data_IF_828911906796
#
_entry.id   IF_828911906796
#
_cell.length_a   1.000
_cell.length_b   1.000
_cell.length_c   1.000
_cell.angle_alpha   90.00
_cell.angle_beta   90.00
_cell.angle_gamma   90.00
#
_symmetry.space_group_name_H-M   'P 1'
#
loop_
_entity.id
_entity.type
_entity.pdbx_description
1 polymer ?
#
# COMPACT_ATOMS: atom_id res chain seq x y z
N UNK A 1 -1.89 6.63 44.68
CA UNK A 1 -2.04 6.20 43.25
C UNK A 1 -3.58 7.36 43.15
N UNK A 2 -3.62 7.71 41.81
CA UNK A 2 -4.11 8.80 41.06
C UNK A 2 -5.69 7.50 40.68
N UNK A 3 -6.67 8.37 40.90
CA UNK A 3 -8.20 7.66 40.61
C UNK A 3 -7.90 7.52 39.19
N UNK A 4 -8.56 6.07 38.42
CA UNK A 4 -8.47 5.65 37.17
C UNK A 4 -9.45 7.41 36.60
N UNK A 5 -10.45 7.91 37.44
CA UNK A 5 -11.22 8.73 36.36
C UNK A 5 -10.20 10.23 36.21
N UNK A 6 -9.01 10.39 37.07
CA UNK A 6 -8.58 11.49 37.05
C UNK A 6 -7.22 11.17 35.71
N UNK A 7 -6.83 10.35 35.78
CA UNK A 7 -6.03 10.07 34.50
C UNK A 7 -7.10 9.51 32.88
N UNK A 8 -8.45 9.34 33.26
CA UNK A 8 -9.20 9.52 31.77
C UNK A 8 -9.66 10.80 31.75
N UNK A 9 -9.97 11.73 33.21
CA UNK A 9 -10.61 13.45 32.57
C UNK A 9 -8.92 13.75 32.06
N UNK A 10 -7.77 13.55 32.38
CA UNK A 10 -6.34 14.34 31.77
C UNK A 10 -6.37 13.67 30.16
N UNK A 11 -6.47 12.49 29.81
CA UNK A 11 -6.24 11.95 28.98
C UNK A 11 -7.15 12.74 28.36
N UNK A 12 -8.70 12.67 28.61
CA UNK A 12 -9.76 13.17 27.42
C UNK A 12 -9.97 14.69 27.18
N UNK A 13 -9.22 15.47 28.51
CA UNK A 13 -9.85 16.93 28.54
C UNK A 13 -8.69 17.80 28.43
N UNK A 14 -7.86 17.52 28.44
CA UNK A 14 -6.36 18.33 28.91
C UNK A 14 -5.36 17.66 27.48
N UNK A 15 -5.24 16.46 27.57
CA UNK A 15 -4.48 16.27 25.95
C UNK A 15 -5.31 16.61 24.80
N UNK A 16 -4.98 17.08 23.83
CA UNK A 16 -5.89 17.50 22.54
C UNK A 16 -5.84 16.32 21.90
N UNK A 17 -6.46 15.25 22.17
CA UNK A 17 -6.99 13.98 21.58
C UNK A 17 -5.49 13.66 20.89
N UNK A 18 -5.88 12.93 19.41
CA UNK A 18 -4.33 12.51 18.30
C UNK A 18 -3.83 13.23 18.23
N UNK A 19 -4.27 14.74 17.92
CA UNK A 19 -3.42 15.66 17.66
C UNK A 19 -1.62 15.85 18.48
N UNK A 20 -2.13 15.96 19.46
CA UNK A 20 -0.95 15.87 21.00
C UNK A 20 -0.40 14.73 20.47
N UNK A 21 -0.95 13.18 20.65
CA UNK A 21 -0.01 12.22 20.12
C UNK A 21 1.02 12.28 19.33
N UNK A 22 0.18 13.10 18.28
CA UNK A 22 0.62 13.00 17.00
C UNK A 22 2.09 13.46 17.01
N UNK A 23 1.69 15.00 17.69
CA UNK A 23 3.38 16.03 17.79
C UNK A 23 4.04 15.66 18.34
N UNK A 24 3.79 14.29 19.85
CA UNK A 24 4.68 14.04 20.98
C UNK A 24 5.63 12.76 19.82
N UNK A 25 4.77 11.99 18.96
CA UNK A 25 5.00 11.09 18.38
C UNK A 25 5.82 11.52 17.12
N UNK A 26 5.93 12.60 16.62
CA UNK A 26 7.20 13.49 15.76
C UNK A 26 8.05 14.35 16.83
N UNK A 27 7.68 14.28 17.50
CA UNK A 27 9.00 14.97 18.68
C UNK A 27 9.93 14.19 18.75
N UNK A 28 9.55 12.36 19.46
CA UNK A 28 10.56 11.77 19.76
C UNK A 28 11.21 10.71 18.47
N UNK A 29 10.65 10.93 17.47
CA UNK A 29 11.30 10.43 15.80
C UNK A 29 12.52 11.78 15.69
N UNK A 30 12.20 13.05 15.88
CA UNK A 30 13.53 13.62 15.76
C UNK A 30 14.45 14.11 16.54
N UNK A 31 14.21 13.43 17.65
CA UNK A 31 15.12 13.08 18.81
C UNK A 31 16.18 12.20 18.14
N UNK A 32 15.83 10.94 18.05
CA UNK A 32 15.87 9.44 17.92
C UNK A 32 16.82 9.55 16.42
N UNK A 33 16.41 10.78 14.99
CA UNK A 33 16.98 10.92 13.99
C UNK A 33 18.47 11.72 14.25
N UNK A 34 17.98 12.52 15.35
CA UNK A 34 19.16 13.64 15.89
C UNK A 34 20.33 12.44 16.47
N UNK A 35 19.97 11.40 16.76
CA UNK A 35 21.34 10.68 17.73
C UNK A 35 21.52 9.51 16.19
N UNK A 36 21.33 9.55 15.24
CA UNK A 36 21.75 9.20 14.12
C UNK A 36 21.07 7.74 14.18
N UNK A 37 20.11 7.09 15.21
CA UNK A 37 19.54 5.84 14.90
C UNK A 37 18.58 5.52 13.74
N UNK A 38 17.80 6.42 12.44
CA UNK A 38 17.30 6.28 11.56
C UNK A 38 18.54 6.59 10.34
N UNK A 39 17.90 5.62 9.27
CA UNK A 39 19.14 5.60 8.19
C UNK A 39 18.53 6.22 7.08
N UNK A 40 17.03 6.18 7.22
CA UNK A 40 16.08 6.82 6.28
C UNK A 40 16.65 5.87 4.36
N UNK A 41 17.11 5.00 4.95
CA UNK A 41 17.52 4.27 3.20
C UNK A 41 16.84 3.00 2.59
N UNK A 42 15.99 2.44 4.00
CA UNK A 42 15.33 1.32 3.52
C UNK A 42 14.20 1.60 4.65
N UNK A 43 12.93 1.57 4.14
CA UNK A 43 11.54 1.67 4.46
C UNK A 43 10.91 0.76 3.97
N UNK A 44 9.69 0.24 5.47
CA UNK A 44 9.08 -1.20 5.23
C UNK A 44 7.60 -0.42 5.29
N UNK A 45 6.54 -0.62 4.79
CA UNK A 45 5.10 -0.42 5.37
C UNK A 45 4.39 -1.54 4.78
N UNK A 46 3.79 -1.68 5.31
CA UNK A 46 2.04 -2.84 5.15
C UNK A 46 1.47 -2.12 6.40
N UNK A 47 -0.02 -3.13 6.25
CA UNK A 47 -0.87 -2.84 6.74
C UNK A 47 -1.77 -4.02 8.03
N UNK A 48 -1.99 -3.76 8.92
CA UNK A 48 -2.45 -4.65 9.88
C UNK A 48 -3.93 -4.58 9.94
N UNK A 49 -4.93 -5.38 10.49
CA UNK A 49 -6.16 -5.80 10.95
C UNK A 49 -6.27 -5.39 12.34
N UNK A 50 -6.83 -4.24 12.73
CA UNK A 50 -7.04 -4.38 14.06
C UNK A 50 -8.56 -4.28 14.58
N UNK A 51 -8.84 -5.29 15.50
CA UNK A 51 -10.51 -5.88 16.04
C UNK A 51 -11.16 -4.36 16.77
N UNK A 52 -12.10 -4.31 16.04
CA UNK A 52 -13.00 -3.26 16.61
C UNK A 52 -13.91 -3.54 17.66
N UNK A 53 -14.23 -2.75 18.66
CA UNK A 53 -14.85 -3.27 20.02
C UNK A 53 -16.18 -3.03 19.87
N UNK A 54 -17.08 -3.96 18.80
CA UNK A 54 -18.00 -3.72 17.93
C UNK A 54 -18.48 -4.96 17.85
N UNK A 55 -19.82 -5.50 18.07
CA UNK A 55 -20.27 -6.67 17.96
C UNK A 55 -20.88 -6.71 16.64
N UNK A 56 -19.93 -8.17 15.36
CA UNK A 56 -20.45 -8.11 14.35
C UNK A 56 -22.10 -8.62 13.52
N UNK A 57 -22.77 -8.92 14.99
CA UNK A 57 -24.04 -9.44 14.70
C UNK A 57 -25.12 -8.34 14.56
N UNK A 58 -24.39 -6.97 15.51
CA UNK A 58 -25.13 -6.06 15.98
C UNK A 58 -24.90 -5.04 14.55
N UNK A 59 -25.69 -4.79 13.70
CA UNK A 59 -25.16 -4.29 12.40
C UNK A 59 -26.32 -3.61 11.88
N UNK A 60 -26.24 -2.19 10.91
CA UNK A 60 -27.22 -1.80 10.82
C UNK A 60 -26.76 -1.62 9.13
N UNK A 61 -27.71 -1.71 8.03
CA UNK A 61 -27.28 -1.44 7.20
C UNK A 61 -28.07 0.37 6.06
N UNK A 62 -26.51 0.90 5.86
CA UNK A 62 -27.02 2.37 5.46
C UNK A 62 -26.60 2.58 4.15
N UNK A 63 -27.41 3.70 3.24
CA UNK A 63 -26.60 3.56 1.86
C UNK A 63 -26.79 4.94 1.73
N UNK A 64 -25.36 4.95 1.50
CA UNK A 64 -24.17 6.70 1.05
C UNK A 64 -23.88 6.60 -0.30
N UNK A 65 -24.81 7.90 -0.44
CA UNK A 65 -24.88 8.45 -2.14
C UNK A 65 -23.20 8.55 -2.42
N UNK A 66 -22.59 7.97 -3.13
CA UNK A 66 -21.52 8.26 -3.70
C UNK A 66 -21.36 8.29 -5.47
N UNK A 67 -20.91 9.58 -5.75
CA UNK A 67 -20.56 9.94 -7.16
C UNK A 67 -19.55 9.23 -7.39
N UNK A 68 -19.76 8.58 -8.47
CA UNK A 68 -18.93 7.79 -9.37
C UNK A 68 -18.64 8.38 -10.54
N UNK A 69 -17.54 9.41 -9.68
CA UNK A 69 -16.92 10.41 -11.47
C UNK A 69 -16.21 9.23 -12.40
N UNK A 70 -16.06 9.13 -13.32
CA UNK A 70 -15.54 8.24 -14.46
C UNK A 70 -14.14 8.71 -14.58
N UNK A 71 -12.97 8.06 -14.10
CA UNK A 71 -11.78 7.62 -14.68
C UNK A 71 -10.62 8.77 -14.71
N UNK A 72 -9.83 8.59 -13.92
CA UNK A 72 -8.19 9.68 -13.93
C UNK A 72 -7.68 8.83 -15.19
N UNK A 73 -7.66 8.09 -15.54
CA UNK A 73 -7.32 7.18 -16.68
C UNK A 73 -8.18 7.84 -18.30
N UNK A 74 -9.35 8.32 -18.17
CA UNK A 74 -10.18 8.86 -19.48
C UNK A 74 -9.40 9.77 -20.36
N UNK A 75 -8.21 11.10 -20.02
CA UNK A 75 -7.73 11.33 -20.18
C UNK A 75 -6.47 11.00 -21.14
N UNK A 76 -5.82 9.70 -20.46
CA UNK A 76 -4.53 9.21 -20.24
C UNK A 76 -4.91 8.13 -21.58
N UNK A 77 -6.40 7.65 -21.91
CA UNK A 77 -6.66 6.72 -22.42
C UNK A 77 -6.84 7.45 -23.97
N UNK A 78 -7.72 8.34 -23.69
CA UNK A 78 -8.06 9.56 -25.16
C UNK A 78 -7.01 9.76 -25.84
N UNK A 79 -5.59 10.13 -25.43
CA UNK A 79 -4.45 10.81 -25.82
C UNK A 79 -3.94 9.25 -26.79
N UNK A 80 -3.89 8.05 -25.80
CA UNK A 80 -3.56 6.79 -26.63
C UNK A 80 -4.68 6.61 -27.99
N UNK A 81 -5.99 6.96 -27.99
CA UNK A 81 -6.78 6.28 -28.98
C UNK A 81 -6.96 7.49 -30.06
N UNK A 82 -6.52 8.70 -29.64
CA UNK A 82 -6.07 9.92 -30.88
C UNK A 82 -4.66 9.46 -31.51
N UNK A 83 -3.37 9.05 -30.80
CA UNK A 83 -2.19 8.58 -31.71
C UNK A 83 -2.17 7.47 -32.57
N UNK A 84 -3.60 6.44 -32.26
CA UNK A 84 -3.61 5.61 -33.19
C UNK A 84 -4.98 5.73 -33.93
N UNK A 85 -5.57 6.93 -34.27
CA UNK A 85 -6.71 7.43 -35.24
C UNK A 85 -7.78 7.25 -34.91
N UNK A 86 -7.93 6.46 -33.29
CA UNK A 86 -8.98 6.47 -33.06
C UNK A 86 -9.97 7.36 -32.36
N UNK A 87 -11.24 7.37 -32.30
CA UNK A 87 -12.08 8.92 -31.94
C UNK A 87 -11.82 8.27 -30.37
N UNK A 88 -11.79 9.30 -29.77
CA UNK A 88 -12.11 9.53 -28.38
C UNK A 88 -13.52 9.38 -27.88
N UNK A 89 -12.90 8.22 -26.42
CA UNK A 89 -14.45 8.24 -25.38
C UNK A 89 -15.06 9.46 -25.02
N UNK A 90 -15.91 9.37 -24.99
CA UNK A 90 -17.18 10.41 -24.43
C UNK A 90 -16.44 10.37 -22.45
N UNK A 91 -16.54 10.96 -21.92
CA UNK A 91 -16.93 11.17 -20.38
C UNK A 91 -18.26 10.40 -20.15
N UNK A 92 -18.44 9.79 -18.78
CA UNK A 92 -19.77 9.19 -18.90
C UNK A 92 -20.35 10.45 -17.56
N UNK A 93 -21.57 11.03 -17.67
CA UNK A 93 -21.90 11.88 -17.04
C UNK A 93 -22.06 11.59 -15.36
N UNK A 94 -21.52 12.04 -14.42
CA UNK A 94 -21.68 11.35 -12.93
C UNK A 94 -23.23 10.89 -12.90
N UNK A 95 -23.05 9.77 -11.84
CA UNK A 95 -23.52 8.72 -11.33
C UNK A 95 -23.54 8.76 -9.98
N UNK A 96 -25.21 9.27 -9.36
CA UNK A 96 -25.29 8.84 -7.97
C UNK A 96 -25.65 7.67 -7.75
N UNK A 97 -24.73 6.57 -7.41
CA UNK A 97 -24.46 5.20 -6.76
C UNK A 97 -24.75 5.19 -5.61
N UNK A 98 -26.48 4.44 -5.21
CA UNK A 98 -26.13 3.93 -3.73
C UNK A 98 -25.42 2.88 -3.31
N UNK A 99 -24.44 3.10 -2.21
CA UNK A 99 -23.80 2.50 -2.00
C UNK A 99 -24.30 1.60 -0.47
N UNK A 100 -24.54 0.04 -0.58
CA UNK A 100 -24.41 0.07 0.89
C UNK A 100 -23.47 -0.49 1.57
N UNK A 101 -23.82 0.07 2.92
CA UNK A 101 -22.91 -0.11 4.06
C UNK A 101 -23.14 -0.99 5.27
N UNK A 102 -22.19 -1.40 5.69
CA UNK A 102 -22.83 -2.48 7.42
C UNK A 102 -21.61 -1.33 8.04
N UNK A 103 -22.76 -0.85 9.41
CA UNK A 103 -21.98 0.10 10.05
C UNK A 103 -22.59 -0.38 11.25
N UNK A 104 -21.63 -0.43 12.46
CA UNK A 104 -21.86 -1.01 13.80
C UNK A 104 -22.94 -0.05 14.71
N UNK A 105 -23.95 -0.02 15.30
CA UNK A 105 -24.70 0.95 15.59
C UNK A 105 -23.91 1.70 16.99
N UNK A 106 -22.83 0.91 17.89
CA UNK A 106 -22.43 1.41 18.64
C UNK A 106 -21.00 2.29 18.21
N UNK A 107 -20.17 1.84 17.19
CA UNK A 107 -18.92 2.51 16.20
C UNK A 107 -19.34 2.53 14.69
N UNK A 108 -19.66 3.73 14.56
CA UNK A 108 -20.01 4.36 13.16
C UNK A 108 -18.68 4.28 12.61
N UNK A 109 -17.53 4.02 13.08
CA UNK A 109 -16.47 4.62 12.20
C UNK A 109 -15.37 3.22 11.75
N UNK A 110 -15.76 2.06 12.43
CA UNK A 110 -15.85 0.95 12.10
C UNK A 110 -16.00 0.20 10.78
N UNK A 111 -15.52 -0.20 10.14
CA UNK A 111 -15.95 -1.22 8.96
C UNK A 111 -15.85 -2.86 8.65
N UNK A 112 -16.73 -3.73 8.52
CA UNK A 112 -16.37 -4.91 8.46
C UNK A 112 -15.46 -5.50 7.19
N UNK A 113 -14.46 -6.09 7.37
CA UNK A 113 -13.09 -6.80 7.27
C UNK A 113 -13.71 -7.91 7.26
N UNK A 114 -12.69 -8.69 5.93
CA UNK A 114 -13.08 -10.19 6.05
C UNK A 114 -11.73 -10.65 5.48
N UNK A 115 -11.12 -9.93 5.77
CA UNK A 115 -9.14 -9.85 5.76
C UNK A 115 -8.56 -11.49 6.49
N UNK A 116 -8.96 -11.60 7.76
CA UNK A 116 -8.73 -12.76 8.40
C UNK A 116 -9.97 -14.17 9.07
N UNK A 117 -10.99 -13.04 8.91
CA UNK A 117 -12.53 -13.84 8.41
C UNK A 117 -13.56 -13.99 7.55
N UNK A 118 -13.92 -14.82 6.94
CA UNK A 118 -14.67 -15.26 5.89
C UNK A 118 -16.19 -14.56 6.16
N UNK A 119 -16.34 -14.28 7.51
CA UNK A 119 -18.29 -14.25 7.84
C UNK A 119 -18.10 -12.65 8.26
N UNK A 120 -16.06 -12.11 8.64
CA UNK A 120 -16.11 -10.90 8.58
C UNK A 120 -16.25 -10.31 9.48
N UNK A 121 -15.63 -9.20 10.44
CA UNK A 121 -15.86 -8.41 11.93
C UNK A 121 -15.06 -6.96 11.35
N UNK A 122 -16.03 -6.08 12.26
CA UNK A 122 -15.70 -5.06 12.49
C UNK A 122 -13.95 -4.59 13.08
N UNK A 123 -13.63 -3.75 12.06
CA UNK A 123 -12.22 -3.73 12.35
C UNK A 123 -11.72 -2.09 11.92
N UNK A 124 -10.70 -1.53 12.13
CA UNK A 124 -9.84 -0.66 11.67
C UNK A 124 -8.44 -1.40 10.79
N UNK A 125 -7.58 -0.16 10.02
CA UNK A 125 -6.60 -0.62 9.30
C UNK A 125 -5.50 -0.07 10.28
N UNK A 126 -4.84 -0.78 10.53
CA UNK A 126 -3.09 0.20 11.50
C UNK A 126 -2.24 0.43 10.03
N UNK A 127 -2.22 1.67 8.94
CA UNK A 127 -1.25 1.66 8.06
C UNK A 127 0.31 2.41 8.73
N UNK A 128 1.28 1.16 8.66
CA UNK A 128 2.78 1.31 9.42
C UNK A 128 3.92 1.44 8.23
N UNK A 129 4.86 2.69 8.88
CA UNK A 129 5.62 2.60 8.21
C UNK A 129 6.66 2.37 9.46
N UNK A 130 7.98 1.52 8.95
CA UNK A 130 9.05 1.50 9.41
C UNK A 130 10.47 1.43 8.98
N UNK A 131 11.60 2.13 9.28
CA UNK A 131 13.17 2.25 9.10
C UNK A 131 13.70 1.05 9.45
N UNK A 132 14.27 0.28 8.39
CA UNK A 132 14.84 -0.87 8.35
C UNK A 132 15.94 -1.02 9.28
N UNK A 133 16.66 -0.14 9.66
CA UNK A 133 18.14 -0.17 10.61
C UNK A 133 17.91 -1.06 11.81
N UNK A 134 17.11 -0.48 12.71
CA UNK A 134 16.87 -0.53 13.88
C UNK A 134 15.39 -0.57 14.32
N UNK A 135 14.34 -1.10 13.32
CA UNK A 135 13.27 -1.16 13.10
C UNK A 135 12.00 -0.69 14.22
N UNK A 136 12.73 0.77 13.32
CA UNK A 136 11.53 1.93 14.15
C UNK A 136 10.38 2.44 13.37
N UNK A 137 9.52 2.86 14.67
CA UNK A 137 8.40 2.88 13.32
C UNK A 137 8.41 4.47 13.34
N UNK A 138 8.00 5.11 12.21
CA UNK A 138 8.26 6.17 11.52
C UNK A 138 7.34 6.63 11.13
N UNK A 139 5.77 6.00 11.05
CA UNK A 139 4.73 6.21 10.59
C UNK A 139 3.65 5.52 11.22
N UNK A 140 2.25 5.80 11.91
CA UNK A 140 1.14 4.88 11.78
C UNK A 140 0.13 5.55 11.42
N UNK A 141 -0.82 5.77 11.05
CA UNK A 141 -2.34 6.01 10.80
C UNK A 141 -3.38 5.21 10.53
N UNK A 142 -4.66 5.34 11.18
CA UNK A 142 -5.31 4.27 11.27
C UNK A 142 -6.25 5.09 10.64
N UNK A 143 -6.87 4.26 9.94
CA UNK A 143 -8.54 4.40 9.51
C UNK A 143 -9.49 2.89 9.24
N UNK A 144 -10.46 3.33 8.85
CA UNK A 144 -11.88 2.30 8.47
C UNK A 144 -11.02 1.09 7.89
N UNK A 145 -11.96 0.20 8.38
CA UNK A 145 -10.72 -1.75 7.29
C UNK A 145 -11.73 -1.65 6.19
N UNK A 146 -11.64 0.00 5.23
CA UNK A 146 -11.90 -0.44 3.80
C UNK A 146 -11.26 0.95 3.25
N UNK A 147 -10.13 0.86 4.13
CA UNK A 147 -9.01 1.84 3.01
C UNK A 147 -7.92 1.51 2.87
N UNK A 148 -7.63 0.97 1.97
CA UNK A 148 -6.24 0.46 1.88
C UNK A 148 -4.99 1.09 1.40
N UNK A 149 -3.80 0.61 2.15
CA UNK A 149 -2.63 1.13 2.13
C UNK A 149 -2.35 1.57 1.16
N UNK A 150 -2.41 1.66 -0.19
CA UNK A 150 -1.87 2.03 -1.38
C UNK A 150 -2.72 3.73 -1.55
N UNK A 151 -3.36 3.95 -0.54
CA UNK A 151 -4.21 5.44 -0.48
C UNK A 151 -3.55 6.18 0.55
N UNK A 152 -3.26 5.39 1.49
CA UNK A 152 -2.53 6.23 2.85
C UNK A 152 -0.96 6.54 2.68
N UNK A 153 -0.27 5.91 2.16
CA UNK A 153 0.88 5.70 1.76
C UNK A 153 1.74 6.48 1.49
N UNK A 154 1.03 7.33 -0.53
CA UNK A 154 1.94 8.23 -0.20
C UNK A 154 1.65 9.59 0.86
N UNK A 155 0.73 10.05 1.90
CA UNK A 155 0.48 11.18 2.16
C UNK A 155 1.38 10.83 2.98
N UNK A 156 1.42 9.57 4.09
CA UNK A 156 2.51 9.09 4.61
C UNK A 156 3.87 9.65 5.05
N UNK A 157 4.42 9.32 3.50
CA UNK A 157 5.84 9.12 2.87
C UNK A 157 5.69 10.99 2.42
N UNK A 158 5.01 12.10 2.52
CA UNK A 158 5.18 13.30 2.33
C UNK A 158 5.56 14.03 3.69
N UNK A 159 4.72 13.47 4.39
CA UNK A 159 4.69 13.95 5.67
C UNK A 159 5.96 13.44 6.41
N UNK A 160 6.62 12.22 5.70
CA UNK A 160 8.16 11.77 6.46
C UNK A 160 8.97 12.47 6.02
N UNK A 161 8.69 13.36 4.94
CA UNK A 161 9.77 14.03 3.71
C UNK A 161 9.94 15.22 4.37
N UNK A 162 8.77 15.65 4.98
CA UNK A 162 8.72 17.12 5.76
C UNK A 162 9.39 17.02 7.20
N UNK A 163 8.93 15.32 7.98
CA UNK A 163 9.64 15.27 9.34
C UNK A 163 11.34 15.55 9.27
N UNK A 164 12.15 14.00 7.67
CA UNK A 164 13.25 14.52 7.86
C UNK A 164 14.21 15.35 6.64
N UNK A 165 13.29 16.02 6.09
CA UNK A 165 13.73 16.80 4.53
C UNK A 165 14.22 15.71 3.54
N UNK A 166 13.85 14.84 3.68
CA UNK A 166 13.42 13.76 2.70
C UNK A 166 12.96 12.21 2.67
N UNK A 167 12.93 11.69 1.34
CA UNK A 167 12.33 10.48 1.23
C UNK A 167 13.02 9.28 1.48
N UNK A 168 13.14 8.01 1.90
CA UNK A 168 13.60 7.22 1.57
C UNK A 168 14.44 6.75 -0.32
N UNK A 169 15.59 6.24 0.10
CA UNK A 169 15.89 5.55 -0.73
C UNK A 169 15.30 4.85 -1.70
N UNK A 170 14.55 3.80 -0.36
CA UNK A 170 13.87 2.36 -1.31
C UNK A 170 13.05 1.91 -0.24
N UNK A 171 12.15 1.55 -0.56
CA UNK A 171 10.88 1.27 -0.07
C UNK A 171 10.36 -0.50 -0.46
N UNK A 172 10.34 -1.26 0.95
CA UNK A 172 9.49 -2.34 0.37
C UNK A 172 8.25 -2.43 0.74
N UNK A 173 7.53 -3.93 0.14
CA UNK A 173 5.97 -3.23 0.44
C UNK A 173 5.60 -4.50 0.02
N UNK A 174 4.14 -4.79 0.54
CA UNK A 174 3.38 -6.02 0.07
C UNK A 174 2.70 -6.11 -1.23
N UNK A 175 1.93 -7.13 -1.54
CA UNK A 175 1.18 -7.14 -2.44
C UNK A 175 -0.28 -6.27 -2.91
N UNK A 176 -0.82 -5.84 -1.50
CA UNK A 176 -1.75 -5.80 -1.88
C UNK A 176 -1.39 -3.38 -2.48
N UNK A 177 -0.07 -3.14 -2.63
CA UNK A 177 0.48 -2.52 -2.72
C UNK A 177 0.78 -2.41 -4.60
N UNK A 178 0.56 -3.45 -4.88
CA UNK A 178 0.71 -3.67 -6.52
C UNK A 178 -0.43 -2.95 -7.55
N UNK A 179 -0.68 -1.51 -7.16
CA UNK A 179 -1.22 -0.85 -7.81
C UNK A 179 -0.61 0.65 -9.15
N UNK A 180 -0.82 0.65 -10.61
CA UNK A 180 -0.18 1.22 -11.13
C UNK A 180 -0.01 3.40 -10.85
N UNK A 181 -1.60 3.54 -10.09
CA UNK A 181 -1.29 4.99 -9.60
C UNK A 181 -0.12 5.30 -8.79
N UNK A 182 -0.25 4.20 -7.28
CA UNK A 182 0.74 4.08 -6.37
C UNK A 182 1.70 3.83 -7.07
N UNK A 183 2.18 2.98 -7.99
CA UNK A 183 3.75 2.91 -7.98
C UNK A 183 4.23 4.00 -9.28
N UNK A 184 3.38 4.92 -9.61
CA UNK A 184 3.72 5.86 -10.85
C UNK A 184 4.14 7.12 -9.39
N UNK A 185 3.02 7.09 -8.20
CA UNK A 185 3.66 8.39 -7.44
C UNK A 185 4.97 7.99 -6.58
N UNK A 186 5.13 6.31 -6.34
CA UNK A 186 6.44 6.24 -5.79
C UNK A 186 7.72 6.64 -6.98
N UNK A 187 7.51 6.06 -8.03
CA UNK A 187 8.65 6.39 -8.77
C UNK A 187 9.17 8.39 -9.08
N UNK A 188 7.59 9.14 -9.39
CA UNK A 188 7.41 10.25 -8.97
C UNK A 188 8.47 10.75 -8.09
N UNK A 189 8.66 10.12 -6.85
CA UNK A 189 9.80 10.89 -5.69
C UNK A 189 11.00 9.85 -6.10
N UNK A 190 11.48 9.60 -6.67
CA UNK A 190 12.67 8.98 -7.13
C UNK A 190 13.04 7.35 -5.91
N UNK A 191 11.93 7.00 -5.80
CA UNK A 191 12.22 5.92 -4.20
C UNK A 191 12.34 4.73 -5.20
N UNK A 192 13.23 3.76 -5.32
CA UNK A 192 13.29 2.29 -5.27
C UNK A 192 12.06 1.19 -4.64
N UNK A 193 11.46 0.57 -5.52
CA UNK A 193 10.42 -0.34 -4.99
C UNK A 193 10.70 -1.69 -4.98
N UNK A 194 10.84 -2.26 -4.20
CA UNK A 194 10.01 -3.35 -4.43
C UNK A 194 9.23 -3.80 -3.56
N UNK A 195 7.45 -4.18 -4.55
CA UNK A 195 6.37 -4.37 -4.09
C UNK A 195 6.35 -6.47 -4.66
N UNK A 196 5.58 -6.75 -3.28
CA UNK A 196 5.58 -7.71 -3.97
C UNK A 196 4.23 -8.34 -4.62
N UNK A 197 4.92 -9.08 -5.88
CA UNK A 197 4.06 -9.53 -7.06
C UNK A 197 2.84 -10.95 -6.48
N UNK A 198 1.55 -10.44 -6.84
CA UNK A 198 0.30 -11.33 -6.96
C UNK A 198 0.51 -12.24 -7.88
N UNK A 199 0.45 -13.42 -7.85
CA UNK A 199 0.63 -14.68 -8.62
C UNK A 199 -1.24 -14.79 -8.83
N UNK A 200 -1.29 -14.20 -9.84
CA UNK A 200 -3.03 -14.74 -10.60
C UNK A 200 -2.86 -15.40 -11.10
N UNK A 201 -3.92 -16.51 -10.98
CA UNK A 201 -3.71 -17.74 -11.93
C UNK A 201 -4.37 -17.40 -13.02
N UNK A 202 -3.35 -17.78 -14.28
CA UNK A 202 -3.72 -17.09 -15.49
C UNK A 202 -4.76 -18.36 -16.40
N UNK A 203 -5.70 -17.94 -17.00
CA UNK A 203 -6.07 -19.20 -17.59
C UNK A 203 -5.48 -19.13 -19.51
N UNK A 204 -4.25 -18.84 -19.23
CA UNK A 204 -4.08 -19.03 -20.68
C UNK A 204 -2.71 -19.91 -20.59
N UNK A 205 -2.88 -20.61 -22.42
CA UNK A 205 -2.32 -22.08 -22.28
C UNK A 205 -0.18 -21.56 -22.24
N UNK A 206 0.03 -22.94 -21.29
CA UNK A 206 1.29 -22.29 -20.94
C UNK A 206 2.42 -22.20 -22.06
N UNK A 207 2.51 -22.56 -22.94
CA UNK A 207 3.13 -22.05 -24.29
C UNK A 207 2.99 -20.64 -25.25
N UNK A 208 1.93 -20.08 -24.68
CA UNK A 208 1.52 -18.84 -25.40
C UNK A 208 0.73 -18.36 -24.28
N UNK A 209 1.50 -17.49 -23.42
CA UNK A 209 1.34 -16.83 -22.19
C UNK A 209 1.61 -15.18 -22.81
N UNK A 210 0.66 -14.20 -22.00
CA UNK A 210 1.12 -12.56 -22.45
C UNK A 210 2.78 -12.09 -22.29
N UNK A 211 2.95 -12.45 -21.60
CA UNK A 211 4.54 -12.43 -21.42
C UNK A 211 5.97 -13.46 -22.01
N UNK A 212 5.20 -13.76 -23.50
CA UNK A 212 5.66 -14.41 -23.95
C UNK A 212 5.64 -13.65 -25.76
N UNK A 213 4.41 -12.69 -25.49
CA UNK A 213 4.21 -12.07 -26.76
C UNK A 213 5.73 -10.80 -27.02
N UNK A 214 5.95 -11.63 -28.23
CA UNK A 214 6.83 -10.01 -28.49
C UNK A 214 7.11 -8.79 -28.64
N UNK A 215 6.99 -7.28 -28.47
CA UNK A 215 6.79 -6.34 -28.50
C UNK A 215 8.03 -6.08 -29.99
N UNK A 216 7.19 -6.53 -31.28
CA UNK A 216 7.89 -5.52 -32.72
C UNK A 216 7.84 -4.01 -32.72
N UNK A 217 6.72 -3.13 -32.89
CA UNK A 217 6.94 -1.72 -32.69
C UNK A 217 5.85 -1.53 -31.81
N UNK A 218 5.00 -0.18 -31.55
CA UNK A 218 4.86 0.11 -30.46
C UNK A 218 2.98 -0.35 -31.00
N UNK A 219 2.78 -0.51 -31.85
CA UNK A 219 1.57 -0.70 -32.54
C UNK A 219 1.13 -2.37 -32.57
N UNK A 220 2.05 -3.37 -32.96
CA UNK A 220 2.43 -4.29 -33.26
C UNK A 220 3.21 -5.52 -32.17
N UNK A 221 2.32 -6.40 -32.01
CA UNK A 221 3.47 -7.65 -31.31
C UNK A 221 3.17 -8.83 -32.07
N UNK A 222 4.11 -9.83 -32.02
CA UNK A 222 3.80 -11.22 -32.41
C UNK A 222 3.85 -12.21 -31.04
N UNK A 223 2.83 -13.10 -31.30
CA UNK A 223 2.69 -14.31 -30.35
C UNK A 223 4.10 -15.00 -30.61
N UNK A 224 3.96 -16.16 -29.57
CA UNK A 224 5.39 -17.17 -29.72
C UNK A 224 4.92 -17.95 -31.19
N UNK A 225 3.96 -17.98 -31.59
CA UNK A 225 4.05 -18.81 -32.97
C UNK A 225 4.46 -18.05 -34.42
N UNK A 226 4.64 -16.87 -33.94
CA UNK A 226 5.18 -15.86 -35.00
C UNK A 226 4.01 -14.77 -35.36
N UNK A 227 2.61 -15.30 -35.38
CA UNK A 227 1.83 -14.40 -35.60
C UNK A 227 1.69 -12.94 -35.43
N UNK A 228 1.43 -12.26 -35.99
CA UNK A 228 1.55 -10.55 -35.92
C UNK A 228 -0.14 -10.18 -35.08
N UNK A 229 -0.19 -9.40 -34.12
CA UNK A 229 -1.26 -8.88 -33.39
C UNK A 229 -0.93 -7.27 -33.46
N UNK A 230 -2.05 -6.67 -34.12
CA UNK A 230 -1.71 -5.21 -34.80
C UNK A 230 -2.72 -4.70 -33.38
N UNK A 231 -2.56 -4.16 -33.11
CA UNK A 231 -3.37 -2.45 -32.41
C UNK A 231 -4.91 -2.28 -32.91
N UNK A 232 -5.79 -2.74 -32.15
CA UNK A 232 -7.27 -2.35 -32.00
C UNK A 232 -8.03 -1.33 -31.26
N UNK A 233 -7.75 -0.89 -30.55
CA UNK A 233 -8.26 -0.16 -29.71
C UNK A 233 -7.81 0.00 -28.53
N UNK A 234 -8.05 0.97 -27.15
CA UNK A 234 -7.76 1.63 -26.00
C UNK A 234 -9.17 1.40 -25.41
N UNK A 235 -9.32 0.60 -24.55
CA UNK A 235 -10.79 0.05 -23.85
C UNK A 235 -11.00 0.84 -22.85
N UNK A 236 -11.84 1.69 -22.46
CA UNK A 236 -12.04 2.12 -21.26
C UNK A 236 -11.80 1.90 -20.07
N UNK A 237 -11.48 0.41 -19.83
CA UNK A 237 -10.82 -0.55 -18.58
C UNK A 237 -9.47 0.11 -18.27
N UNK A 238 -9.23 0.91 -19.48
CA UNK A 238 -7.58 0.72 -19.46
C UNK A 238 -6.53 0.26 -19.98
N UNK A 239 -7.69 -0.70 -21.20
CA UNK A 239 -6.28 -1.73 -21.44
C UNK A 239 -6.33 -1.56 -23.15
N UNK A 240 -5.24 -1.86 -23.68
CA UNK A 240 -4.85 -1.76 -25.06
C UNK A 240 -5.27 -3.81 -25.06
N UNK A 241 -6.42 -3.38 -26.84
CA UNK A 241 -6.19 -4.75 -27.18
C UNK A 241 -5.28 -4.92 -28.95
N UNK A 242 -4.86 -6.01 -28.66
CA UNK A 242 -3.93 -6.33 -29.88
C UNK A 242 -4.69 -7.68 -30.56
N UNK A 243 -4.95 -7.72 -31.83
CA UNK A 243 -5.87 -8.26 -32.37
C UNK A 243 -4.95 -9.28 -33.72
N UNK A 244 -4.96 -10.25 -34.09
CA UNK A 244 -4.79 -11.22 -35.31
C UNK A 244 -5.41 -10.91 -36.78
N UNK A 245 -4.77 -10.97 -37.84
CA UNK A 245 -5.87 -11.00 -38.98
C UNK A 245 -6.95 -12.39 -38.35
N UNK A 246 -7.83 -11.87 -39.16
CA UNK A 246 -9.04 -13.06 -38.79
C UNK A 246 -8.34 -14.41 -39.36
N UNK A 247 -8.65 -15.60 -38.51
CA UNK A 247 -8.69 -17.06 -38.62
C UNK A 247 -7.37 -17.45 -38.48
N UNK A 248 -6.57 -16.65 -37.79
CA UNK A 248 -4.98 -16.76 -37.92
C UNK A 248 -4.90 -17.89 -36.40
N UNK A 249 -5.66 -17.86 -35.47
CA UNK A 249 -6.04 -18.99 -34.95
C UNK A 249 -6.54 -20.43 -34.81
N UNK A 250 -7.29 -20.40 -36.35
CA UNK A 250 -7.68 -21.81 -36.78
C UNK A 250 -6.55 -22.66 -36.45
N UNK A 251 -7.20 -23.68 -36.35
CA UNK A 251 -6.27 -24.77 -36.03
C UNK A 251 -4.95 -24.30 -35.37
N UNK A 252 -4.58 -23.60 -34.60
CA UNK A 252 -3.72 -23.29 -33.72
C UNK A 252 -3.58 -23.77 -31.94
N UNK A 253 -2.33 -24.89 -31.74
CA UNK A 253 -2.51 -25.53 -30.37
C UNK A 253 -2.37 -25.15 -29.07
N UNK A 254 -2.44 -23.61 -29.51
CA UNK A 254 -2.05 -22.65 -28.73
C UNK A 254 -3.84 -21.96 -28.06
N UNK A 255 -4.89 -22.30 -28.79
CA UNK A 255 -6.00 -21.52 -29.12
C UNK A 255 -6.58 -21.91 -27.76
N UNK A 256 -7.09 -20.81 -27.08
CA UNK A 256 -7.88 -20.53 -25.81
C UNK A 256 -9.00 -21.65 -26.05
N UNK A 257 -10.13 -21.35 -27.54
CA UNK A 257 -11.12 -22.03 -27.79
C UNK A 257 -10.92 -22.40 -29.20
N UNK A 258 -11.53 -23.05 -29.99
CA UNK A 258 -11.34 -23.96 -30.91
C UNK A 258 -12.10 -22.22 -32.16
N UNK A 259 -12.03 -22.17 -33.21
CA UNK A 259 -12.62 -21.06 -33.97
C UNK A 259 -12.56 -19.52 -33.61
N UNK A 260 -12.05 -19.22 -32.05
CA UNK A 260 -11.77 -17.58 -31.93
C UNK A 260 -10.54 -17.24 -31.65
N UNK A 261 -10.30 -16.40 -32.68
CA UNK A 261 -9.23 -15.48 -32.42
C UNK A 261 -8.59 -14.90 -31.20
N UNK A 262 -8.01 -15.33 -30.39
CA UNK A 262 -6.74 -14.52 -29.47
C UNK A 262 -7.26 -12.61 -29.37
N UNK A 263 -7.57 -12.24 -28.35
CA UNK A 263 -7.13 -11.12 -28.05
C UNK A 263 -6.01 -11.00 -27.26
N UNK A 264 -4.85 -10.19 -27.64
CA UNK A 264 -3.61 -9.90 -26.57
C UNK A 264 -3.84 -8.32 -25.77
N UNK A 265 -4.35 -8.84 -24.32
CA UNK A 265 -4.67 -7.24 -23.59
C UNK A 265 -3.46 -6.93 -22.70
N UNK A 266 -3.09 -5.66 -22.83
CA UNK A 266 -1.86 -4.96 -22.14
C UNK A 266 -2.36 -3.61 -21.26
N UNK A 267 -2.28 -3.67 -20.47
CA UNK A 267 -2.71 -2.55 -19.39
C UNK A 267 -1.89 -1.17 -19.48
N UNK A 268 -2.89 0.11 -20.31
CA UNK A 268 -2.64 1.93 -20.12
C UNK A 268 -1.24 1.56 -19.65
N UNK A 269 -1.05 1.12 -18.34
CA UNK A 269 -0.16 1.38 -17.07
C UNK A 269 1.60 0.23 -17.70
N UNK A 270 1.25 -0.58 -18.66
CA UNK A 270 2.01 -1.71 -18.82
C UNK A 270 3.81 -1.35 -18.66
N UNK A 271 4.49 -0.33 -18.60
CA UNK A 271 5.49 0.31 -18.53
C UNK A 271 5.57 0.65 -17.39
N UNK A 272 5.05 0.78 -16.40
CA UNK A 272 5.40 1.32 -14.85
C UNK A 272 5.25 -0.60 -14.21
N UNK A 273 4.59 -1.00 -14.66
CA UNK A 273 4.85 -2.72 -14.46
C UNK A 273 5.98 -3.07 -14.96
N UNK A 274 6.70 -2.76 -15.76
CA UNK A 274 7.53 -3.40 -16.43
C UNK A 274 8.72 -2.80 -15.64
N UNK A 275 9.04 -1.57 -15.32
CA UNK A 275 9.77 -0.88 -14.64
C UNK A 275 9.85 -1.25 -13.21
N UNK A 276 8.88 -1.54 -12.35
CA UNK A 276 8.75 -2.30 -11.57
C UNK A 276 8.95 -3.35 -10.83
N UNK A 277 8.94 -4.48 -12.29
CA UNK A 277 9.29 -5.51 -12.68
C UNK A 277 10.43 -6.19 -12.42
N UNK A 278 11.43 -5.15 -13.34
CA UNK A 278 12.88 -5.19 -13.48
C UNK A 278 13.52 -4.54 -11.59
N UNK A 279 12.84 -3.93 -11.17
CA UNK A 279 13.63 -3.39 -9.60
C UNK A 279 13.20 -4.34 -8.90
N UNK A 280 11.60 -5.26 -8.97
CA UNK A 280 11.92 -6.32 -8.11
C UNK A 280 12.68 -7.63 -8.46
N UNK A 281 12.93 -7.93 -9.30
CA UNK A 281 13.60 -8.62 -10.14
C UNK A 281 15.23 -8.83 -9.76
N UNK A 282 16.15 -7.58 -9.62
CA UNK A 282 16.99 -7.64 -9.72
C UNK A 282 17.99 -7.81 -7.83
N UNK A 283 19.09 -7.55 -8.08
CA UNK A 283 19.96 -7.96 -7.21
C UNK A 283 18.89 -7.10 -5.78
N UNK A 284 18.66 -6.22 -5.83
CA UNK A 284 18.86 -5.20 -5.17
C UNK A 284 17.22 -5.23 -4.52
N UNK A 285 16.00 -5.47 -5.25
CA UNK A 285 14.87 -6.00 -5.09
C UNK A 285 14.76 -7.22 -4.36
N UNK A 286 15.61 -8.34 -4.66
CA UNK A 286 15.93 -9.39 -3.79
C UNK A 286 16.51 -9.46 -2.54
N UNK A 287 17.18 -8.51 -2.28
CA UNK A 287 17.12 -8.16 -0.88
C UNK A 287 16.50 -7.37 0.06
N UNK A 288 15.53 -6.55 -0.83
CA UNK A 288 14.16 -5.86 0.21
C UNK A 288 12.89 -6.95 0.48
N UNK A 289 13.23 -7.51 -0.28
CA UNK A 289 12.15 -9.28 -0.04
C UNK A 289 12.58 -9.56 1.03
N UNK A 290 13.77 -10.08 1.49
CA UNK A 290 14.95 -10.58 2.99
C UNK A 290 14.33 -9.88 3.52
N UNK A 291 14.62 -8.61 3.80
CA UNK A 291 14.35 -7.23 4.87
C UNK A 291 12.71 -7.20 5.85
N UNK A 292 12.22 -7.90 4.64
CA UNK A 292 10.72 -6.84 4.66
C UNK A 292 9.98 -8.03 6.43
N UNK A 293 10.50 -9.34 5.93
CA UNK A 293 9.72 -10.27 7.55
C UNK A 293 10.41 -9.80 8.47
N UNK A 294 11.36 -9.32 8.57
CA UNK A 294 12.33 -9.05 9.94
C UNK A 294 12.25 -7.77 10.10
N UNK A 295 11.09 -6.69 9.69
CA UNK A 295 11.20 -5.20 9.52
C UNK A 295 9.73 -5.15 10.73
N UNK A 296 8.51 -4.97 9.64
CA UNK A 296 7.31 -4.48 9.77
C UNK A 296 6.72 -5.19 10.52
N UNK A 297 6.60 -6.66 9.69
CA UNK A 297 5.86 -7.84 10.42
C UNK A 297 6.01 -8.41 11.78
N UNK A 298 7.59 -7.88 12.25
CA UNK A 298 7.95 -8.02 13.34
C UNK A 298 7.46 -7.58 14.45
N UNK A 299 7.35 -6.01 13.97
CA UNK A 299 7.10 -4.66 14.64
C UNK A 299 5.55 -4.90 14.80
N UNK A 300 4.97 -5.64 14.08
CA UNK A 300 3.39 -5.81 14.40
C UNK A 300 3.26 -6.96 15.30
N UNK A 301 4.11 -7.76 14.96
CA UNK A 301 4.06 -9.00 16.01
C UNK A 301 3.62 -8.60 17.43
N UNK A 302 5.05 -7.59 17.65
CA UNK A 302 5.33 -7.30 18.71
C UNK A 302 4.24 -6.27 19.60
N UNK A 303 3.95 -5.36 18.24
CA UNK A 303 2.71 -4.04 19.11
C UNK A 303 1.60 -5.45 19.79
N UNK A 304 1.44 -7.08 18.66
CA UNK A 304 0.27 -7.56 19.04
C UNK A 304 0.17 -8.55 20.41
N UNK A 305 1.70 -8.99 20.68
CA UNK A 305 1.82 -9.87 21.72
C UNK A 305 2.36 -9.02 22.98
N UNK A 306 2.92 -8.19 22.60
CA UNK A 306 3.86 -7.22 23.94
C UNK A 306 2.83 -5.96 23.95
N UNK A 307 2.23 -5.30 23.38
CA UNK A 307 1.56 -4.60 23.58
C UNK A 307 0.15 -4.28 23.67
N UNK A 308 -0.75 -5.76 23.07
CA UNK A 308 -1.95 -5.74 23.48
C UNK A 308 -2.90 -5.41 22.39
N UNK A 309 -2.04 -4.80 21.12
CA UNK A 309 -2.57 -4.19 19.79
C UNK A 309 -3.34 -4.80 18.59
N UNK A 310 -4.31 -6.65 19.35
CA UNK A 310 -4.83 -7.23 18.65
C UNK A 310 -6.03 -6.79 18.31
N UNK A 311 -6.77 -5.78 19.25
CA UNK A 311 -8.00 -5.21 19.76
C UNK A 311 -7.77 -3.86 19.92
N UNK A 312 -8.95 -3.11 19.47
CA UNK A 312 -9.05 -1.63 19.45
C UNK A 312 -9.43 -1.30 20.84
N UNK A 313 -9.88 -0.70 22.18
CA UNK A 313 -9.83 -0.47 23.41
C UNK A 313 -10.64 0.93 23.16
N UNK A 314 -10.39 1.35 22.23
CA UNK A 314 -11.44 2.51 21.92
C UNK A 314 -12.18 1.96 20.74
N UNK A 315 -13.89 3.47 20.46
CA UNK A 315 -14.31 3.57 19.50
C UNK A 315 -13.80 4.64 18.82
N UNK A 316 -14.27 4.69 17.27
CA UNK A 316 -13.65 6.29 16.76
C UNK A 316 -12.07 5.70 16.21
N UNK A 317 -12.05 6.09 14.76
CA UNK A 317 -10.82 6.33 14.33
C UNK A 317 -9.51 7.34 14.90
N UNK A 318 -10.51 7.84 15.37
CA UNK A 318 -9.32 9.16 16.32
C UNK A 318 -8.92 8.72 17.49
N UNK A 319 -10.07 7.88 18.73
CA UNK A 319 -9.64 7.07 19.50
C UNK A 319 -8.81 6.41 19.62
N UNK A 320 -8.60 5.22 18.77
CA UNK A 320 -7.91 4.29 17.98
C UNK A 320 -6.56 4.66 17.82
N UNK A 321 -6.47 5.87 16.90
CA UNK A 321 -5.23 6.23 16.37
C UNK A 321 -4.51 6.65 17.73
N UNK A 322 -4.45 7.39 18.76
CA UNK A 322 -4.02 7.38 20.09
C UNK A 322 -3.92 6.03 20.94
N UNK A 323 -4.19 5.23 20.83
CA UNK A 323 -3.91 4.00 20.80
C UNK A 323 -2.62 3.59 20.27
N UNK A 324 -2.99 3.59 18.74
CA UNK A 324 -1.89 2.58 18.04
C UNK A 324 -0.66 3.54 18.04
N UNK A 325 -0.69 5.12 18.36
CA UNK A 325 0.46 5.76 18.31
C UNK A 325 1.22 6.05 19.60
N UNK A 326 0.47 5.50 21.16
CA UNK A 326 0.70 5.27 22.34
C UNK A 326 1.66 3.89 22.36
N UNK A 327 1.34 3.54 21.49
CA UNK A 327 1.79 1.31 21.28
C UNK A 327 3.10 1.58 20.66
N UNK A 328 3.36 2.79 19.39
CA UNK A 328 4.34 2.64 18.27
C UNK A 328 5.24 3.53 19.71
N UNK A 329 5.05 4.69 20.06
CA UNK A 329 5.69 5.60 21.18
C UNK A 329 6.65 4.38 22.01
N UNK A 330 6.08 3.66 22.61
CA UNK A 330 6.37 2.89 23.99
C UNK A 330 7.61 2.18 23.10
N UNK A 331 7.48 1.37 21.74
CA UNK A 331 8.32 0.22 21.26
C UNK A 331 9.03 1.10 20.82
N UNK A 332 9.24 2.16 20.43
CA UNK A 332 10.79 3.46 19.78
C UNK A 332 11.53 3.68 21.20
N UNK A 333 10.43 3.80 22.42
CA UNK A 333 11.37 4.54 23.54
C UNK A 333 11.90 3.50 24.07
N UNK A 334 11.59 1.74 23.99
CA UNK A 334 12.37 0.81 24.74
C UNK A 334 13.34 0.12 23.88
N UNK A 335 13.13 0.26 22.11
CA UNK A 335 14.61 0.24 21.20
C UNK A 335 15.58 1.27 21.28
N UNK A 336 14.95 2.47 21.90
CA UNK A 336 15.91 3.85 21.94
C UNK A 336 16.82 3.57 23.10
N UNK A 337 15.83 3.50 24.06
CA UNK A 337 16.71 3.62 25.24
C UNK A 337 17.83 2.06 25.13
N UNK A 338 17.43 0.64 24.88
CA UNK A 338 18.44 -0.20 24.41
C UNK A 338 19.74 0.58 23.62
N UNK A 339 19.54 0.85 22.77
CA UNK A 339 20.61 1.98 21.63
C UNK A 339 21.66 2.51 22.18
N UNK A 340 20.70 3.30 23.12
CA UNK A 340 21.43 4.55 24.12
C UNK A 340 22.15 3.77 25.32
N UNK A 341 21.49 2.72 25.78
CA UNK A 341 22.71 1.87 26.49
C UNK A 341 24.01 1.25 26.33
N UNK A 342 23.85 0.94 24.77
CA UNK A 342 25.16 0.21 24.21
C UNK A 342 26.41 1.26 23.63
N UNK A 343 25.41 2.26 23.15
CA UNK A 343 26.51 3.52 23.12
C UNK A 343 26.95 3.90 24.82
N UNK A 344 26.29 3.88 25.84
CA UNK A 344 27.10 3.92 26.85
C UNK A 344 28.40 3.21 27.40
N UNK A 345 28.62 1.98 26.38
CA UNK A 345 29.71 0.91 26.71
C UNK A 345 30.53 1.04 25.63
N UNK A 346 30.09 2.11 24.41
CA UNK A 346 31.34 2.49 23.63
C UNK A 346 30.55 1.62 22.13
N UNK A 347 29.98 1.05 21.93
CA UNK A 347 28.67 0.32 21.26
C UNK A 347 28.16 1.33 19.95
N UNK A 348 28.76 2.12 19.54
CA UNK A 348 28.00 3.22 18.22
C UNK A 348 27.42 2.67 17.16
N UNK A 349 25.96 1.84 17.61
CA UNK A 349 25.60 1.76 16.64
C UNK A 349 24.45 2.73 15.29
N UNK A 350 25.46 3.47 15.10
CA UNK A 350 24.04 4.40 14.42
C UNK A 350 24.32 4.41 12.60
N UNK A 351 23.54 5.52 12.09
CA UNK A 351 23.74 5.19 10.75
C UNK A 351 25.00 5.65 9.97
N UNK A 352 25.63 6.95 10.81
CA UNK A 352 26.60 7.78 10.15
C UNK A 352 27.71 7.57 11.17
N UNK A 353 29.02 7.70 11.04
CA UNK A 353 29.92 8.13 12.28
C UNK A 353 29.69 9.38 12.46
N UNK A 354 28.78 9.66 13.62
CA UNK A 354 29.36 10.86 14.40
C UNK A 354 30.29 11.41 15.14
N UNK A 355 31.20 12.07 14.23
CA UNK A 355 32.31 12.74 14.75
C UNK A 355 31.77 13.79 15.94
N UNK A 356 32.21 13.24 16.94
CA UNK A 356 32.48 14.17 18.43
C UNK A 356 31.40 13.17 19.80
N UNK A 357 31.80 11.95 19.19
CA UNK A 357 31.61 11.07 20.60
C UNK A 357 32.15 10.08 21.35
N UNK A 358 33.35 10.25 20.73
CA UNK A 358 34.55 10.00 21.72
C UNK A 358 34.95 10.64 23.32
#
# INVERSE_FOLDING_TARGET
>A
MPDHSTISKFLSNRLGGPAFWQELFCDHLRAIDQEGFLSHDIWVADETELKANANKRKREVYYTQTTVQEEENLEFINEFRERYGKKPLRAKKEKNVLKRVNQSPVDADARLSVKHEKRGRFAYFEHRVVDALHNFIIASEVTAANIPGHQVLPAQLDHLRELFGRYCTEIALDSGYYNARFIKKIFSRKIFAYIAYRRIPVKEHPQCRRTQFRRIKEDLYACPCGVPFYYRTTTRKGSHEFKPPKGSCQGCPFAKKPGEDRVLRLSIHQETYNELRQQRLSLRGKILRSVRPSTVELSFAHSKELHGLRYARYRGVQKVKTQVLMTAIIQNLKKWAKLRSLQKIGLHLTSHIIEGSV
#
